data_IF_361371328946
#
_entry.id   IF_361371328946
#
_cell.length_a   1.000
_cell.length_b   1.000
_cell.length_c   1.000
_cell.angle_alpha   90.00
_cell.angle_beta   90.00
_cell.angle_gamma   90.00
#
_symmetry.space_group_name_H-M   'P 1'
#
loop_
_entity.id
_entity.type
_entity.pdbx_description
1 polymer ?
#
# COMPACT_ATOMS: atom_id res chain seq x y z
N UNK A 1 -12.26 26.43 35.36
CA UNK A 1 -13.63 26.85 34.01
C UNK A 1 -13.63 28.42 34.15
N UNK A 2 -14.10 29.00 35.07
CA UNK A 2 -14.32 30.56 34.95
C UNK A 2 -12.99 31.62 34.98
N UNK A 3 -12.16 31.03 34.84
CA UNK A 3 -10.71 31.66 34.87
C UNK A 3 -10.13 31.69 33.66
N UNK A 4 -10.33 30.20 32.83
CA UNK A 4 -9.89 30.60 31.36
C UNK A 4 -10.82 31.62 30.37
N UNK A 5 -11.71 31.58 30.59
CA UNK A 5 -12.95 31.87 30.20
C UNK A 5 -12.49 33.42 30.09
N UNK A 6 -11.72 34.08 31.34
CA UNK A 6 -11.44 35.68 31.75
C UNK A 6 -10.13 36.25 30.67
N UNK A 7 -9.34 34.90 30.30
CA UNK A 7 -7.60 35.03 29.71
C UNK A 7 -8.10 35.42 28.70
N UNK A 8 -9.14 34.44 27.78
CA UNK A 8 -9.62 34.30 27.06
C UNK A 8 -10.43 35.60 26.56
N UNK A 9 -11.29 36.32 27.39
CA UNK A 9 -11.68 37.62 26.66
C UNK A 9 -10.49 38.65 26.68
N UNK A 10 -9.44 38.86 27.55
CA UNK A 10 -8.67 39.54 27.89
C UNK A 10 -7.66 39.55 26.50
N UNK A 11 -7.16 38.22 26.03
CA UNK A 11 -6.74 38.15 24.48
C UNK A 11 -7.06 38.35 23.51
N UNK A 12 -8.56 38.68 23.68
CA UNK A 12 -9.35 38.81 22.39
C UNK A 12 -9.67 40.38 22.50
N UNK A 13 -9.40 41.02 23.45
CA UNK A 13 -9.57 42.29 23.73
C UNK A 13 -8.60 42.93 23.46
N UNK A 14 -7.16 42.61 23.51
CA UNK A 14 -6.00 42.68 23.39
C UNK A 14 -5.40 42.85 21.86
N UNK A 15 -6.03 41.87 21.38
CA UNK A 15 -5.63 41.67 19.41
C UNK A 15 -6.48 42.61 18.67
N UNK A 16 -7.63 43.31 19.35
CA UNK A 16 -8.38 43.85 18.55
C UNK A 16 -7.65 45.96 18.56
N UNK A 17 -6.55 46.00 19.51
CA UNK A 17 -5.88 47.09 20.00
C UNK A 17 -5.11 46.92 19.01
N UNK A 18 -4.40 46.19 18.59
CA UNK A 18 -2.87 45.94 17.88
C UNK A 18 -2.83 46.34 15.97
N UNK A 19 -4.15 46.69 15.67
CA UNK A 19 -4.28 46.90 14.59
C UNK A 19 -3.49 48.21 14.10
N UNK A 20 -2.43 48.63 14.87
CA UNK A 20 -1.86 49.64 14.49
C UNK A 20 -0.30 49.65 14.55
N UNK A 21 0.16 48.45 14.90
CA UNK A 21 1.55 48.10 14.43
C UNK A 21 1.85 46.91 13.42
N UNK A 22 2.47 47.47 11.99
CA UNK A 22 2.49 46.43 10.78
C UNK A 22 3.73 45.33 11.04
N UNK A 23 3.94 44.44 10.38
CA UNK A 23 5.11 43.29 10.73
C UNK A 23 4.85 42.73 11.45
N UNK A 24 4.45 43.07 12.58
CA UNK A 24 4.76 42.03 13.74
C UNK A 24 3.56 41.55 14.38
N UNK A 25 2.53 41.75 13.29
CA UNK A 25 1.23 41.00 13.62
C UNK A 25 0.60 39.68 12.74
N UNK A 26 1.36 39.32 11.62
CA UNK A 26 1.44 38.34 10.95
C UNK A 26 1.93 37.56 12.40
N UNK A 27 3.34 37.59 12.75
CA UNK A 27 3.66 36.78 13.68
C UNK A 27 3.05 37.01 14.71
N UNK A 28 2.44 37.43 15.25
CA UNK A 28 1.78 37.61 16.29
C UNK A 28 0.24 36.47 16.44
N UNK A 29 -0.27 36.85 15.13
CA UNK A 29 -1.05 35.56 14.70
C UNK A 29 -1.04 34.38 14.68
N UNK A 30 -0.10 33.85 13.68
CA UNK A 30 1.10 33.01 13.84
C UNK A 30 1.12 32.40 15.20
N UNK A 31 1.70 33.22 16.06
CA UNK A 31 1.75 32.48 17.47
C UNK A 31 0.66 32.44 18.68
N UNK A 32 -0.22 33.23 18.41
CA UNK A 32 -1.83 32.92 18.35
C UNK A 32 -2.20 31.68 18.36
N UNK A 33 -2.16 31.58 16.87
CA UNK A 33 -2.81 30.60 16.32
C UNK A 33 -2.38 29.42 16.93
N UNK A 34 -0.80 29.57 16.76
CA UNK A 34 -0.50 28.09 17.19
C UNK A 34 -0.51 28.26 19.22
N UNK A 35 -0.44 29.23 19.72
CA UNK A 35 -0.45 28.74 20.95
C UNK A 35 -2.20 28.31 21.56
N UNK A 36 -3.20 28.78 20.64
CA UNK A 36 -4.26 28.25 20.80
C UNK A 36 -4.32 27.09 20.42
N UNK A 37 -3.85 26.60 19.12
CA UNK A 37 -3.92 24.92 19.02
C UNK A 37 -3.08 23.98 19.86
N UNK A 38 -1.71 24.93 20.47
CA UNK A 38 -1.55 24.02 22.24
C UNK A 38 -2.45 23.79 23.21
N UNK A 39 -3.28 24.82 23.31
CA UNK A 39 -4.03 25.06 24.18
C UNK A 39 -5.58 23.92 24.20
N UNK A 40 -5.66 23.87 22.94
CA UNK A 40 -6.76 23.20 22.39
C UNK A 40 -6.02 21.85 22.83
N UNK A 41 -4.75 21.48 22.49
CA UNK A 41 -4.61 20.04 22.89
C UNK A 41 -4.24 19.84 24.45
N UNK A 42 -4.52 21.04 25.06
CA UNK A 42 -4.18 20.48 26.48
C UNK A 42 -5.01 20.05 27.51
N UNK A 43 -6.23 19.71 26.75
CA UNK A 43 -8.01 19.14 27.65
C UNK A 43 -8.57 18.33 27.09
N UNK A 44 -7.99 17.71 26.07
CA UNK A 44 -9.02 16.64 25.40
C UNK A 44 -8.35 15.38 26.17
N UNK A 45 -9.16 14.66 26.92
CA UNK A 45 -8.85 13.33 27.49
C UNK A 45 -10.11 12.19 27.48
N UNK A 46 -9.62 11.30 27.11
CA UNK A 46 -10.93 10.02 27.43
C UNK A 46 -11.07 9.56 28.71
N UNK A 47 -12.32 9.61 29.22
CA UNK A 47 -12.56 8.51 31.00
C UNK A 47 -12.64 7.23 30.42
N UNK A 48 -12.06 6.21 30.56
CA UNK A 48 -12.23 5.01 31.12
C UNK A 48 -12.46 4.36 31.95
N UNK A 49 -13.68 4.01 32.27
CA UNK A 49 -13.98 3.10 34.38
C UNK A 49 -13.64 1.43 33.79
N UNK A 50 -12.98 1.43 35.03
CA UNK A 50 -12.87 -0.29 35.50
C UNK A 50 -13.26 -0.55 36.27
N UNK A 51 -14.00 -1.42 36.69
CA UNK A 51 -14.14 -1.63 38.32
C UNK A 51 -14.49 -0.73 39.54
N UNK A 52 -15.29 0.30 39.06
CA UNK A 52 -15.35 1.48 39.90
C UNK A 52 -14.39 2.50 39.31
N UNK A 53 -13.13 2.42 38.96
CA UNK A 53 -12.14 3.44 38.84
C UNK A 53 -11.92 4.19 37.46
N UNK A 54 -11.55 5.72 37.89
CA UNK A 54 -11.68 6.03 36.57
C UNK A 54 -10.42 6.37 36.26
N UNK A 55 -9.87 6.61 34.91
CA UNK A 55 -8.89 6.67 34.31
C UNK A 55 -8.83 7.76 32.94
N UNK A 56 -7.95 8.52 33.03
CA UNK A 56 -7.98 9.16 32.21
C UNK A 56 -6.85 9.36 30.58
N UNK A 57 -6.87 9.01 29.65
CA UNK A 57 -6.12 8.84 28.51
C UNK A 57 -5.74 10.36 27.37
N UNK A 58 -4.55 10.37 26.78
CA UNK A 58 -4.94 11.35 26.36
C UNK A 58 -5.40 10.82 24.64
N UNK A 59 -5.92 11.90 23.96
CA UNK A 59 -6.67 12.07 22.99
C UNK A 59 -5.74 12.25 22.12
N UNK A 60 -5.66 11.90 21.01
CA UNK A 60 -4.20 12.32 19.71
C UNK A 60 -5.62 12.75 18.08
N UNK A 61 -5.33 13.19 18.13
CA UNK A 61 -5.88 13.83 16.77
C UNK A 61 -5.40 14.11 15.51
N UNK A 62 -5.73 13.82 14.70
CA UNK A 62 -5.03 13.80 13.15
C UNK A 62 -5.43 15.05 12.35
N UNK A 63 -4.69 14.81 11.28
CA UNK A 63 -4.55 16.40 10.78
C UNK A 63 -6.14 16.50 9.79
N UNK A 64 -6.77 15.43 9.19
CA UNK A 64 -8.22 15.48 9.18
C UNK A 64 -9.33 15.18 10.04
N UNK A 65 -8.95 15.61 11.11
CA UNK A 65 -9.79 15.04 12.59
C UNK A 65 -9.97 14.10 13.00
N UNK A 66 -9.57 12.62 12.22
CA UNK A 66 -9.60 11.30 13.11
C UNK A 66 -8.60 11.43 14.80
N UNK A 67 -9.67 10.42 15.47
CA UNK A 67 -9.49 10.87 16.93
C UNK A 67 -8.92 9.40 17.12
N UNK A 68 -8.10 9.75 17.77
CA UNK A 68 -7.32 7.72 18.79
C UNK A 68 -7.09 8.26 20.45
N UNK A 69 -7.49 7.38 20.90
CA UNK A 69 -7.17 7.12 22.07
C UNK A 69 -5.42 6.56 22.80
N UNK A 70 -5.27 7.73 23.18
CA UNK A 70 -3.27 7.07 23.44
C UNK A 70 -3.36 6.10 24.51
N UNK A 71 -3.49 4.58 24.13
CA UNK A 71 -2.98 3.57 25.61
C UNK A 71 -2.19 3.98 25.95
N UNK A 72 -1.13 4.38 25.49
CA UNK A 72 0.22 3.35 25.99
C UNK A 72 0.76 3.21 26.93
N UNK A 73 0.10 3.69 28.40
CA UNK A 73 0.07 4.04 29.67
C UNK A 73 -1.14 2.96 30.61
N UNK A 74 -2.07 2.23 29.67
CA UNK A 74 -3.12 1.67 29.81
C UNK A 74 -3.18 0.79 31.51
N UNK A 75 -1.88 0.10 30.78
CA UNK A 75 -1.43 -1.24 31.50
C UNK A 75 -1.05 -0.97 32.87
N UNK A 76 -0.20 0.28 32.71
CA UNK A 76 0.51 0.69 33.96
C UNK A 76 -0.13 1.27 35.17
N UNK A 77 -1.08 2.05 34.84
CA UNK A 77 -2.49 3.10 35.35
C UNK A 77 -3.24 1.91 35.85
N UNK A 78 -3.89 1.22 35.32
CA UNK A 78 -4.74 0.18 35.68
C UNK A 78 -4.16 -1.27 36.43
N UNK A 79 -2.75 -1.53 36.63
CA UNK A 79 -2.44 -2.67 37.26
C UNK A 79 -2.74 -4.00 36.58
N UNK A 80 -2.47 -3.67 34.55
CA UNK A 80 -2.58 -4.51 34.27
C UNK A 80 -3.12 -5.00 33.11
N UNK A 81 -4.22 -4.02 33.07
CA UNK A 81 -5.53 -4.02 31.48
C UNK A 81 -4.74 -3.97 30.38
N UNK A 82 -5.30 -4.58 29.46
CA UNK A 82 -4.64 -4.62 27.91
C UNK A 82 -5.98 -4.55 27.12
N UNK A 83 -5.96 -4.30 26.01
CA UNK A 83 -7.15 -4.43 24.86
C UNK A 83 -7.15 -5.24 24.09
N UNK A 84 -8.05 -5.79 23.72
CA UNK A 84 -8.01 -7.14 22.71
C UNK A 84 -8.41 -6.47 21.09
N UNK A 85 -8.00 -7.00 20.13
CA UNK A 85 -8.51 -6.07 18.91
C UNK A 85 -7.93 -7.30 17.95
N UNK A 86 -8.61 -8.50 17.90
CA UNK A 86 -7.88 -9.10 16.50
C UNK A 86 -8.02 -8.98 15.52
N UNK A 87 -6.83 -8.78 14.20
CA UNK A 87 -6.45 -8.40 13.32
C UNK A 87 -6.70 -6.27 12.84
N UNK A 88 -6.32 -5.97 14.61
CA UNK A 88 -6.78 -4.68 13.98
C UNK A 88 -7.62 -3.68 13.74
N UNK A 89 -8.89 -4.41 13.70
CA UNK A 89 -9.33 -3.65 13.23
C UNK A 89 -10.30 -2.24 13.50
N UNK A 90 -9.90 -1.98 15.47
CA UNK A 90 -10.36 -0.75 15.77
C UNK A 90 -8.75 -0.03 16.26
N UNK A 91 -7.92 -0.55 15.74
CA UNK A 91 -6.40 0.14 16.42
C UNK A 91 -5.89 0.83 15.68
N UNK A 92 -5.05 1.92 15.81
CA UNK A 92 -4.20 2.56 15.18
C UNK A 92 -3.15 2.27 15.99
N UNK A 93 -2.46 1.74 14.89
CA UNK A 93 -0.77 1.40 14.89
C UNK A 93 0.28 2.01 14.98
N UNK A 94 0.01 3.03 14.37
CA UNK A 94 1.22 4.08 14.18
C UNK A 94 0.29 5.70 14.23
N UNK A 95 1.07 6.69 13.66
CA UNK A 95 0.98 8.03 13.36
C UNK A 95 1.61 8.02 11.98
N UNK A 96 1.05 7.97 10.92
CA UNK A 96 1.67 8.63 9.54
C UNK A 96 1.60 9.51 8.54
N UNK A 97 2.34 10.22 8.22
CA UNK A 97 1.98 11.37 6.76
C UNK A 97 2.37 10.63 5.41
N UNK A 98 2.08 9.53 5.13
CA UNK A 98 2.29 9.09 3.91
C UNK A 98 0.89 9.21 3.14
N UNK A 99 -0.15 8.61 3.77
CA UNK A 99 -1.28 8.28 3.04
C UNK A 99 -2.52 8.89 4.07
N UNK A 100 -3.38 9.19 3.41
CA UNK A 100 -5.30 9.43 3.79
C UNK A 100 -5.20 8.81 2.87
N UNK A 101 -6.69 7.97 3.46
CA UNK A 101 -7.82 7.84 3.36
C UNK A 101 -9.22 7.79 3.96
N UNK A 102 -10.01 8.52 3.56
CA UNK A 102 -11.62 8.56 3.99
C UNK A 102 -11.99 7.28 2.73
N UNK A 103 -12.56 5.82 3.42
CA UNK A 103 -13.73 5.07 2.63
C UNK A 103 -14.96 5.57 2.79
N UNK A 104 -15.42 6.42 3.56
CA UNK A 104 -16.69 6.83 3.79
C UNK A 104 -16.95 7.86 2.25
N UNK A 105 -16.50 8.91 2.00
CA UNK A 105 -16.01 9.50 1.09
C UNK A 105 -15.45 9.17 -0.27
N UNK A 106 -14.57 8.01 -0.25
CA UNK A 106 -14.16 7.69 -1.19
C UNK A 106 -12.72 7.92 -1.48
N UNK A 107 -12.06 8.60 -0.27
CA UNK A 107 -11.06 9.84 -0.51
C UNK A 107 -9.40 9.01 -0.61
N UNK A 108 -8.80 9.38 -1.46
CA UNK A 108 -7.12 9.09 -1.73
C UNK A 108 -6.57 9.91 -1.62
N UNK A 109 -5.32 10.23 -0.93
CA UNK A 109 -4.26 11.38 -1.05
C UNK A 109 -3.22 10.27 -0.67
N UNK A 110 -1.68 11.17 -1.45
CA UNK A 110 -0.36 10.86 -0.98
C UNK A 110 0.27 11.71 -0.60
N UNK A 111 0.94 11.99 0.32
CA UNK A 111 1.55 13.09 0.61
C UNK A 111 0.49 14.69 0.86
N UNK A 112 -1.02 14.08 1.09
CA UNK A 112 -2.23 15.68 0.59
C UNK A 112 -2.00 16.10 -0.97
N UNK A 113 -1.63 14.85 -1.77
CA UNK A 113 -2.11 14.96 -3.12
C UNK A 113 -3.17 14.39 -3.49
N UNK A 114 -4.25 14.99 -4.17
CA UNK A 114 -5.17 13.75 -4.76
C UNK A 114 -4.95 12.54 -5.50
N UNK A 115 -4.82 11.31 -5.51
CA UNK A 115 -4.81 9.92 -6.72
C UNK A 115 -4.80 10.55 -7.48
N UNK A 116 -6.55 11.26 -8.04
CA UNK A 116 -6.51 11.58 -9.39
C UNK A 116 -5.42 12.57 -9.85
N UNK A 117 -5.15 13.36 -9.26
CA UNK A 117 -4.05 14.72 -9.87
C UNK A 117 -2.57 13.63 -9.93
N UNK A 118 -2.26 13.09 -9.05
CA UNK A 118 -1.24 12.09 -9.35
C UNK A 118 -1.12 11.29 -10.34
N UNK A 119 -2.11 10.20 -10.83
CA UNK A 119 -2.49 9.51 -11.60
C UNK A 119 -2.44 10.57 -13.17
N UNK A 120 -2.96 11.63 -13.20
CA UNK A 120 -3.04 12.31 -14.07
C UNK A 120 -1.45 12.65 -14.75
N UNK A 121 -1.14 13.46 -14.18
CA UNK A 121 -0.01 14.35 -13.95
C UNK A 121 1.08 14.27 -13.74
N UNK A 122 1.24 13.31 -13.01
CA UNK A 122 2.82 12.94 -12.28
C UNK A 122 2.98 11.12 -13.27
N UNK A 123 4.44 11.28 -13.14
CA UNK A 123 4.88 9.59 -13.41
C UNK A 123 4.74 8.92 -12.24
N UNK A 124 5.44 7.53 -12.20
CA UNK A 124 5.29 6.47 -11.25
C UNK A 124 6.49 6.95 -10.29
N UNK A 125 8.18 7.09 -10.57
CA UNK A 125 8.83 7.87 -10.44
C UNK A 125 8.80 8.54 -9.28
N UNK A 126 7.95 9.63 -10.31
CA UNK A 126 7.85 11.15 -9.26
C UNK A 126 7.26 10.62 -7.74
N UNK A 127 5.90 9.94 -8.45
CA UNK A 127 4.93 9.59 -7.27
C UNK A 127 5.77 8.61 -6.20
N UNK A 128 6.56 7.69 -6.29
CA UNK A 128 7.63 7.01 -5.65
C UNK A 128 8.52 7.87 -4.84
N UNK A 129 9.37 9.08 -5.21
CA UNK A 129 10.05 10.24 -4.78
C UNK A 129 8.81 10.85 -3.62
N UNK A 130 8.16 10.86 -3.85
CA UNK A 130 6.92 12.16 -3.03
C UNK A 130 6.42 11.22 -2.09
N UNK A 131 6.46 10.09 -2.24
CA UNK A 131 5.84 9.17 -1.05
C UNK A 131 6.83 8.59 0.16
N UNK A 132 8.67 8.75 -0.48
CA UNK A 132 9.53 7.98 0.16
C UNK A 132 10.41 9.62 0.69
N UNK A 133 10.10 10.82 0.25
CA UNK A 133 10.78 11.75 0.14
C UNK A 133 9.78 12.65 1.03
N UNK A 134 8.71 12.49 0.80
CA UNK A 134 7.43 13.61 1.49
C UNK A 134 6.85 14.98 0.28
N UNK A 135 7.60 15.48 -0.47
CA UNK A 135 7.50 16.28 -1.51
C UNK A 135 7.93 16.18 -2.58
N UNK A 136 7.04 16.85 -3.70
CA UNK A 136 7.25 16.35 -5.31
C UNK A 136 8.60 16.97 -5.39
N UNK A 137 9.45 16.41 -6.82
CA UNK A 137 10.52 16.47 -6.82
C UNK A 137 10.48 17.59 -7.68
N UNK A 138 11.57 18.12 -7.23
CA UNK A 138 12.10 19.07 -8.58
C UNK A 138 12.65 18.81 -10.12
N UNK A 139 12.60 18.87 -11.50
CA UNK A 139 13.59 18.18 -12.44
C UNK A 139 14.41 17.89 -11.99
N UNK A 140 15.72 18.82 -11.55
CA UNK A 140 16.91 17.99 -10.71
C UNK A 140 17.04 17.04 -9.65
N UNK A 141 16.12 16.84 -9.00
CA UNK A 141 16.07 15.84 -8.12
C UNK A 141 15.33 14.82 -8.62
N UNK A 142 14.31 14.76 -9.36
CA UNK A 142 14.09 13.59 -10.83
C UNK A 142 15.32 12.91 -11.03
N UNK A 143 15.93 13.89 -11.95
CA UNK A 143 16.45 13.94 -12.95
C UNK A 143 17.79 12.86 -12.20
N UNK A 144 18.57 13.39 -11.10
CA UNK A 144 18.95 12.72 -10.26
C UNK A 144 19.06 11.79 -9.38
N UNK A 145 17.76 11.30 -8.91
CA UNK A 145 17.05 10.15 -8.34
C UNK A 145 17.11 9.17 -9.41
N UNK A 146 16.48 9.32 -10.74
CA UNK A 146 17.01 8.45 -11.95
C UNK A 146 17.58 7.41 -11.93
N UNK A 147 19.24 8.68 -12.05
CA UNK A 147 20.09 8.30 -12.88
C UNK A 147 21.23 7.35 -11.27
N UNK A 148 20.87 7.98 -10.13
CA UNK A 148 21.03 6.67 -8.89
C UNK A 148 20.70 5.86 -8.73
N UNK A 149 19.38 5.29 -9.25
CA UNK A 149 18.41 4.54 -9.48
C UNK A 149 19.23 3.75 -10.71
N UNK A 150 19.26 4.09 -11.25
CA UNK A 150 20.21 3.05 -13.32
C UNK A 150 21.21 2.85 -12.84
N UNK A 151 22.00 3.54 -12.07
CA UNK A 151 23.58 3.16 -11.30
C UNK A 151 23.14 1.92 -10.73
N UNK A 152 22.35 1.99 -9.38
CA UNK A 152 22.35 0.47 -9.01
C UNK A 152 21.60 -0.54 -9.37
N UNK A 153 21.04 -0.69 -10.81
CA UNK A 153 20.05 -1.66 -11.00
C UNK A 153 20.76 -2.92 -11.62
N UNK A 154 22.24 -2.83 -11.47
CA UNK A 154 22.90 -4.31 -11.93
C UNK A 154 22.54 -5.24 -10.91
N UNK A 155 22.23 -6.18 -10.94
CA UNK A 155 22.02 -7.68 -10.20
C UNK A 155 22.95 -8.29 -10.28
N UNK A 156 23.96 -9.10 -9.00
CA UNK A 156 24.50 -9.88 -9.15
C UNK A 156 24.25 -11.01 -9.60
N UNK A 157 25.14 -11.75 -10.68
CA UNK A 157 25.04 -12.91 -11.16
C UNK A 157 24.80 -14.45 -10.54
N UNK A 158 25.64 -13.98 -9.05
CA UNK A 158 25.04 -15.27 -8.24
C UNK A 158 22.93 -15.11 -7.82
N UNK A 159 22.96 -14.46 -7.96
CA UNK A 159 20.89 -14.06 -7.75
C UNK A 159 20.43 -14.69 -9.00
N UNK A 160 21.12 -15.02 -10.18
CA UNK A 160 20.35 -15.72 -11.03
C UNK A 160 20.38 -17.35 -11.18
N UNK A 161 21.49 -17.71 -10.27
CA UNK A 161 22.07 -18.76 -9.89
C UNK A 161 20.89 -19.10 -8.44
N UNK A 162 20.36 -18.34 -8.43
CA UNK A 162 18.73 -18.81 -7.37
C UNK A 162 17.98 -18.73 -8.12
N UNK A 163 17.77 -17.72 -8.72
CA UNK A 163 16.55 -17.69 -9.25
C UNK A 163 16.54 -18.88 -10.84
N UNK A 164 17.52 -19.82 -10.88
CA UNK A 164 17.52 -20.43 -11.76
C UNK A 164 17.40 -22.03 -10.92
N UNK A 165 17.46 -22.00 -9.72
CA UNK A 165 17.74 -22.95 -8.74
C UNK A 165 15.93 -23.16 -8.45
N UNK A 166 15.08 -22.65 -9.14
CA UNK A 166 13.54 -22.56 -8.50
C UNK A 166 12.60 -23.57 -9.78
N UNK A 167 11.71 -24.62 -9.31
CA UNK A 167 11.06 -25.10 -10.75
C UNK A 167 10.48 -24.05 -11.52
N UNK A 168 9.87 -24.39 -12.77
CA UNK A 168 9.03 -23.69 -13.44
C UNK A 168 7.38 -23.30 -13.01
N UNK A 169 7.64 -24.70 -11.90
CA UNK A 169 6.06 -24.36 -11.44
C UNK A 169 5.98 -23.71 -10.38
N UNK A 170 7.14 -22.75 -9.54
CA UNK A 170 7.37 -22.30 -8.51
C UNK A 170 6.35 -21.00 -8.60
N UNK A 171 5.77 -20.76 -7.84
CA UNK A 171 4.80 -19.37 -7.58
C UNK A 171 5.97 -18.21 -7.82
N UNK A 172 5.29 -17.06 -8.82
CA UNK A 172 6.04 -16.12 -8.80
C UNK A 172 6.26 -14.96 -7.55
N UNK A 173 5.59 -15.05 -6.75
CA UNK A 173 5.27 -14.13 -5.49
C UNK A 173 6.44 -14.82 -4.38
N UNK A 174 6.56 -16.31 -4.29
CA UNK A 174 7.28 -16.69 -3.84
C UNK A 174 9.20 -16.84 -4.38
N UNK A 175 8.88 -17.05 -5.46
CA UNK A 175 10.26 -16.25 -6.06
C UNK A 175 10.83 -14.82 -5.90
N UNK A 176 9.85 -14.09 -6.37
CA UNK A 176 10.13 -12.62 -5.53
C UNK A 176 10.58 -12.76 -4.32
N UNK A 177 10.11 -13.18 -3.56
CA UNK A 177 10.01 -12.49 -1.92
C UNK A 177 11.36 -13.50 -1.58
N UNK A 178 11.98 -14.72 -1.67
CA UNK A 178 13.00 -14.99 -1.71
C UNK A 178 14.09 -14.27 -2.47
N UNK A 179 14.34 -13.84 -3.61
CA UNK A 179 15.15 -13.40 -4.15
C UNK A 179 15.30 -11.53 -3.61
N UNK A 180 14.08 -11.20 -3.34
CA UNK A 180 14.75 -10.05 -2.58
C UNK A 180 15.04 -10.02 -0.89
N UNK A 181 14.93 -11.54 -0.48
CA UNK A 181 15.60 -11.41 0.82
C UNK A 181 17.17 -11.69 0.70
N UNK A 182 17.33 -12.84 -0.61
CA UNK A 182 18.51 -12.58 -0.90
C UNK A 182 19.38 -11.69 -1.39
N UNK A 183 18.93 -10.87 -1.69
CA UNK A 183 19.34 -9.52 -2.08
C UNK A 183 19.92 -8.68 -0.88
N UNK A 184 19.96 -8.95 0.49
CA UNK A 184 20.49 -8.59 1.12
C UNK A 184 21.73 -9.49 1.88
N UNK A 185 22.52 -10.48 1.45
CA UNK A 185 23.70 -11.02 1.20
C UNK A 185 24.80 -10.35 0.56
N UNK A 186 23.81 -9.80 -1.09
CA UNK A 186 24.80 -9.05 -1.80
C UNK A 186 24.79 -7.85 -1.76
N UNK A 187 24.12 -6.99 -0.64
CA UNK A 187 24.02 -5.85 -0.45
C UNK A 187 24.44 -5.49 1.06
N UNK A 188 25.73 -5.52 1.69
CA UNK A 188 25.81 -6.08 3.20
C UNK A 188 25.59 -4.34 3.76
N UNK A 189 25.92 -3.37 3.13
CA UNK A 189 25.61 -2.27 3.45
C UNK A 189 24.31 -1.76 3.55
N UNK A 190 22.98 -2.51 3.45
CA UNK A 190 21.85 -2.16 3.44
C UNK A 190 20.73 -2.57 4.96
N UNK A 191 22.09 -3.53 5.33
CA UNK A 191 21.47 -4.39 6.72
C UNK A 191 21.33 -3.62 7.75
N UNK A 192 22.29 -2.67 8.51
CA UNK A 192 22.41 -1.83 9.32
C UNK A 192 22.34 -0.37 9.03
N UNK A 193 21.14 0.34 8.77
CA UNK A 193 20.85 1.87 8.66
C UNK A 193 20.08 2.46 9.32
N UNK A 194 21.02 3.66 9.61
CA UNK A 194 20.58 4.48 11.03
C UNK A 194 20.73 5.80 10.32
N UNK A 195 21.32 6.27 9.56
CA UNK A 195 21.59 7.39 8.53
C UNK A 195 20.64 7.50 7.72
N UNK A 196 20.14 9.30 7.04
CA UNK A 196 19.70 9.67 6.14
C UNK A 196 20.32 8.98 5.19
N UNK A 197 21.88 9.42 4.74
CA UNK A 197 22.35 8.72 4.06
C UNK A 197 21.98 7.01 3.23
N UNK A 198 22.28 6.75 4.26
CA UNK A 198 22.62 4.76 4.12
C UNK A 198 20.93 4.05 4.06
N UNK A 199 19.56 5.18 4.35
CA UNK A 199 18.44 5.29 3.84
C UNK A 199 18.27 5.62 2.23
N UNK A 200 18.88 6.60 2.04
CA UNK A 200 18.95 6.81 0.69
C UNK A 200 19.48 5.88 -0.32
N UNK A 201 20.81 5.51 0.05
CA UNK A 201 21.53 4.29 -0.70
C UNK A 201 20.65 3.00 -0.83
N UNK A 202 19.91 2.50 0.87
CA UNK A 202 19.65 1.52 0.20
C UNK A 202 18.37 1.47 -0.79
N UNK A 203 17.52 2.41 -0.57
CA UNK A 203 16.02 3.11 -1.41
C UNK A 203 16.68 2.95 -2.80
N UNK A 204 17.26 3.53 -3.52
CA UNK A 204 17.72 3.80 -4.96
C UNK A 204 18.61 2.26 -5.08
N UNK A 205 18.99 1.31 -4.27
CA UNK A 205 19.68 0.08 -4.30
C UNK A 205 18.75 -1.07 -4.87
N UNK A 206 17.02 -0.73 -3.69
CA UNK A 206 15.85 -1.15 -4.38
C UNK A 206 15.51 -1.34 -5.50
N UNK A 207 14.94 0.04 -5.44
CA UNK A 207 14.40 0.48 -6.97
C UNK A 207 15.27 0.32 -7.97
N UNK A 208 16.39 0.40 -8.38
CA UNK A 208 16.95 -0.57 -9.13
C UNK A 208 17.06 -1.70 -9.53
N UNK A 209 17.14 -2.76 -8.27
CA UNK A 209 17.20 -3.81 -8.33
C UNK A 209 15.91 -4.84 -8.40
N UNK A 210 14.93 -4.23 -7.68
CA UNK A 210 13.65 -4.84 -7.86
C UNK A 210 12.62 -5.32 -9.41
N UNK A 211 12.77 -3.89 -9.83
CA UNK A 211 12.29 -4.20 -11.31
C UNK A 211 12.63 -5.67 -12.10
N UNK A 212 13.92 -5.81 -11.61
CA UNK A 212 15.08 -6.58 -12.48
C UNK A 212 14.11 -8.13 -11.97
N UNK A 213 14.13 -8.13 -10.77
CA UNK A 213 13.92 -9.34 -10.50
C UNK A 213 12.54 -9.63 -10.89
N UNK A 214 11.43 -8.88 -10.94
CA UNK A 214 10.42 -8.94 -11.33
C UNK A 214 10.27 -9.33 -13.08
N UNK A 215 11.11 -8.42 -13.79
CA UNK A 215 10.99 -8.82 -14.91
C UNK A 215 11.54 -10.72 -15.30
N UNK A 216 12.68 -10.55 -14.67
CA UNK A 216 13.34 -11.69 -14.40
C UNK A 216 12.31 -13.50 -14.30
N UNK A 217 11.80 -12.97 -13.05
CA UNK A 217 10.88 -13.95 -12.60
C UNK A 217 9.86 -13.97 -13.41
N UNK A 218 9.16 -12.65 -14.20
CA UNK A 218 8.08 -13.28 -15.55
C UNK A 218 8.79 -14.13 -16.76
N UNK A 219 9.77 -13.90 -16.82
CA UNK A 219 10.71 -14.57 -18.37
C UNK A 219 11.30 -15.93 -18.10
N UNK A 220 11.66 -15.97 -16.51
CA UNK A 220 11.33 -17.55 -16.42
C UNK A 220 10.33 -18.35 -16.33
N UNK A 221 8.90 -17.85 -16.46
CA UNK A 221 8.02 -18.63 -15.94
C UNK A 221 7.62 -18.68 -17.56
N UNK A 222 7.51 -17.23 -18.48
CA UNK A 222 7.53 -17.71 -19.68
C UNK A 222 8.56 -18.72 -20.87
N UNK A 223 9.54 -19.19 -20.10
CA UNK A 223 10.75 -19.89 -20.72
C UNK A 223 11.55 -18.42 -21.06
N UNK A 224 11.49 -17.45 -21.33
CA UNK A 224 12.91 -16.61 -22.23
C UNK A 224 13.85 -16.33 -21.40
N UNK A 225 14.58 -15.61 -22.01
CA UNK A 225 16.30 -15.93 -21.94
C UNK A 225 16.15 -14.40 -21.07
N UNK A 226 17.14 -14.01 -19.55
CA UNK A 226 16.80 -12.65 -19.02
C UNK A 226 17.07 -12.01 -19.74
N UNK A 227 16.64 -10.44 -19.65
CA UNK A 227 16.65 -9.31 -19.87
C UNK A 227 17.78 -8.67 -18.77
N UNK A 228 18.47 -7.39 -19.01
CA UNK A 228 18.99 -6.28 -18.04
C UNK A 228 18.28 -4.85 -17.60
N UNK A 229 17.73 -5.02 -19.19
CA UNK A 229 16.55 -3.36 -19.47
C UNK A 229 18.11 -2.67 -20.17
N UNK A 230 17.72 -1.13 -20.32
CA UNK A 230 18.31 -0.41 -20.76
C UNK A 230 18.82 0.65 -20.58
N UNK A 231 19.61 1.10 -19.80
CA UNK A 231 19.64 2.31 -18.89
C UNK A 231 19.41 3.59 -19.12
N UNK A 232 19.13 3.76 -21.07
CA UNK A 232 18.97 4.65 -21.64
C UNK A 232 17.54 5.15 -21.84
N UNK A 233 16.50 4.54 -21.13
CA UNK A 233 15.26 4.38 -21.34
C UNK A 233 14.43 5.45 -19.39
N UNK A 234 13.46 5.67 -20.04
CA UNK A 234 12.88 5.97 -18.60
C UNK A 234 12.47 4.78 -17.58
N UNK A 235 12.21 4.77 -16.48
CA UNK A 235 11.99 3.76 -15.50
C UNK A 235 10.86 2.82 -15.52
N UNK A 236 9.47 3.25 -15.90
CA UNK A 236 8.56 2.01 -16.49
C UNK A 236 8.70 1.73 -18.11
N UNK A 237 8.98 2.75 -18.91
CA UNK A 237 9.99 1.77 -19.83
C UNK A 237 10.83 0.39 -20.17
N UNK A 238 11.53 1.08 -18.65
CA UNK A 238 12.74 0.08 -18.93
C UNK A 238 11.70 -1.09 -18.45
N UNK A 239 11.44 -0.94 -17.67
CA UNK A 239 10.60 -2.40 -17.00
C UNK A 239 9.68 -3.00 -17.96
N UNK A 240 9.04 -2.48 -19.15
CA UNK A 240 8.42 -3.23 -20.00
C UNK A 240 9.14 -3.47 -21.34
N UNK A 241 10.09 -2.96 -21.50
CA UNK A 241 11.47 -3.64 -22.07
C UNK A 241 11.79 -4.69 -21.68
N UNK A 242 12.42 -4.56 -20.48
CA UNK A 242 13.07 -5.90 -19.85
C UNK A 242 11.69 -7.19 -19.69
N UNK A 243 10.17 -6.74 -19.26
CA UNK A 243 9.83 -8.09 -19.33
C UNK A 243 8.98 -8.31 -20.94
N UNK A 244 9.40 -7.84 -22.04
CA UNK A 244 8.43 -8.13 -23.55
C UNK A 244 9.25 -8.19 -24.58
N UNK A 245 10.88 -7.53 -24.25
CA UNK A 245 11.81 -7.87 -25.40
C UNK A 245 12.03 -9.06 -25.89
N UNK A 246 11.90 -9.50 -27.27
CA UNK A 246 12.08 -10.88 -27.61
C UNK A 246 13.16 -10.99 -28.24
N UNK A 247 14.04 -12.28 -28.31
CA UNK A 247 15.11 -12.28 -28.79
C UNK A 247 15.30 -12.16 -30.43
N UNK A 248 16.25 -11.43 -30.75
CA UNK A 248 16.24 -11.38 -32.16
C UNK A 248 14.91 -10.38 -32.41
N UNK A 249 14.13 -9.71 -31.91
CA UNK A 249 13.24 -8.95 -31.88
C UNK A 249 13.05 -7.56 -31.44
N UNK A 250 13.31 -6.36 -32.51
CA UNK A 250 13.02 -4.85 -31.48
C UNK A 250 12.18 -4.79 -30.79
N UNK A 251 12.59 -4.10 -30.01
CA UNK A 251 11.58 -4.12 -28.73
C UNK A 251 10.56 -2.25 -29.19
N UNK A 252 9.69 -2.16 -30.13
CA UNK A 252 8.66 -1.45 -29.88
C UNK A 252 7.86 -1.03 -28.79
N UNK A 253 7.94 0.07 -28.45
CA UNK A 253 6.98 0.62 -27.37
C UNK A 253 5.48 0.96 -27.90
N UNK A 254 4.73 0.42 -26.89
CA UNK A 254 3.24 0.87 -26.94
C UNK A 254 2.90 2.34 -26.25
N UNK A 255 2.73 3.48 -25.92
CA UNK A 255 2.44 4.72 -25.29
C UNK A 255 1.51 4.33 -24.44
N UNK A 256 0.31 3.83 -25.06
CA UNK A 256 -0.64 3.26 -24.53
C UNK A 256 -0.35 2.48 -22.93
N UNK A 257 0.20 1.28 -23.29
CA UNK A 257 0.48 0.51 -22.50
C UNK A 257 1.26 0.81 -21.74
N UNK A 258 2.19 1.57 -21.72
CA UNK A 258 3.31 2.35 -20.80
C UNK A 258 2.26 3.14 -19.60
N UNK A 259 1.32 4.07 -20.52
CA UNK A 259 0.81 4.99 -19.80
C UNK A 259 -0.20 4.09 -18.66
N UNK A 260 -0.87 2.93 -19.36
CA UNK A 260 -1.77 1.98 -18.70
C UNK A 260 -0.74 1.68 -17.45
N UNK A 261 0.48 0.81 -17.75
CA UNK A 261 1.19 -0.04 -16.19
C UNK A 261 1.63 1.63 -15.50
N UNK A 262 1.99 2.63 -15.51
CA UNK A 262 2.40 3.77 -14.76
C UNK A 262 1.66 4.12 -14.07
N UNK A 263 -0.21 4.62 -14.89
CA UNK A 263 -0.77 4.57 -13.67
C UNK A 263 -1.49 3.52 -12.90
N UNK A 264 -1.38 2.24 -13.46
CA UNK A 264 -1.41 1.21 -11.92
C UNK A 264 -0.46 0.88 -10.94
N UNK A 265 0.73 1.32 -11.37
CA UNK A 265 1.84 1.44 -10.48
C UNK A 265 1.41 2.56 -9.76
N UNK A 266 1.18 3.55 -9.90
CA UNK A 266 0.72 5.09 -9.15
C UNK A 266 -0.40 4.55 -8.16
N UNK A 267 -1.19 3.85 -8.38
CA UNK A 267 -2.61 3.68 -7.79
C UNK A 267 -2.85 2.22 -6.61
N UNK A 268 -1.61 2.04 -7.02
CA UNK A 268 -1.35 0.78 -6.06
C UNK A 268 0.04 0.86 -5.05
N UNK A 269 0.78 2.15 -4.99
CA UNK A 269 2.00 2.77 -4.70
C UNK A 269 1.87 2.42 -3.12
N UNK A 270 0.67 3.28 -2.53
CA UNK A 270 0.65 3.41 -0.86
C UNK A 270 -1.17 2.60 -0.62
N UNK A 271 -1.06 2.38 -0.07
CA UNK A 271 -2.87 2.25 0.76
C UNK A 271 -3.02 2.01 2.42
N UNK A 272 -2.09 2.95 3.00
CA UNK A 272 -2.12 3.43 4.08
C UNK A 272 -1.48 1.91 5.10
N UNK A 273 -2.10 1.30 6.32
CA UNK A 273 -1.80 0.41 6.81
C UNK A 273 -2.61 -1.21 6.50
N UNK A 274 -2.53 -1.78 4.98
CA UNK A 274 -2.91 -2.37 4.97
C UNK A 274 -1.65 -3.87 5.59
N UNK A 275 -2.04 -4.94 5.28
CA UNK A 275 -1.58 -6.29 6.09
C UNK A 275 -0.28 -6.01 5.60
N UNK A 276 0.49 -5.80 4.61
CA UNK A 276 1.66 -6.36 4.10
C UNK A 276 2.60 -4.88 4.74
N UNK A 277 1.93 -3.81 4.51
CA UNK A 277 2.40 -2.24 4.99
C UNK A 277 2.90 -2.67 6.58
N UNK A 278 1.91 -3.12 7.40
CA UNK A 278 1.93 -3.55 8.81
C UNK A 278 2.77 -4.46 9.00
N UNK A 279 3.60 -5.78 8.21
CA UNK A 279 3.68 -6.68 8.37
C UNK A 279 5.86 -6.06 8.12
N UNK A 280 5.42 -4.94 7.07
CA UNK A 280 7.09 -4.29 6.56
C UNK A 280 7.15 -3.68 8.05
N UNK A 281 6.48 -2.89 8.43
CA UNK A 281 6.57 -2.31 9.45
C UNK A 281 6.61 -3.05 11.06
N UNK A 282 6.05 -4.35 11.11
CA UNK A 282 6.39 -4.73 12.18
C UNK A 282 8.06 -5.44 11.94
N UNK A 283 8.49 -6.11 11.19
CA UNK A 283 9.50 -6.42 10.87
C UNK A 283 10.65 -5.79 10.97
N UNK A 284 10.38 -4.41 10.37
CA UNK A 284 11.51 -3.57 10.47
C UNK A 284 11.89 -2.56 11.78
N UNK A 285 10.66 -2.78 12.70
CA UNK A 285 10.76 -2.57 14.28
C UNK A 285 11.73 -3.57 14.62
N UNK A 286 12.00 -4.34 14.54
CA UNK A 286 13.33 -5.15 15.10
C UNK A 286 14.70 -4.53 14.29
N UNK A 287 14.35 -3.57 14.05
CA UNK A 287 15.63 -3.25 12.85
C UNK A 287 16.33 -4.03 11.95
N UNK A 288 15.43 -5.24 11.59
CA UNK A 288 15.86 -5.93 10.39
C UNK A 288 16.48 -4.66 8.94
N UNK A 289 17.01 -5.02 7.94
CA UNK A 289 17.04 -4.42 6.92
C UNK A 289 15.95 -4.35 6.44
N UNK A 290 16.25 -3.07 5.30
CA UNK A 290 15.18 -2.63 4.47
C UNK A 290 14.75 -4.33 3.43
N UNK A 291 15.48 -4.56 2.45
CA UNK A 291 15.03 -5.86 2.23
C UNK A 291 14.79 -6.78 2.85
N UNK A 292 15.27 -7.36 4.07
CA UNK A 292 14.39 -8.53 5.25
C UNK A 292 12.85 -7.67 4.96
N UNK A 293 12.67 -6.56 5.56
CA UNK A 293 11.24 -6.07 5.65
C UNK A 293 10.25 -5.78 4.39
N UNK A 294 10.88 -6.06 3.45
CA UNK A 294 10.24 -6.11 1.79
C UNK A 294 10.05 -7.24 1.98
N UNK A 295 10.82 -7.98 2.13
CA UNK A 295 10.43 -9.86 1.76
C UNK A 295 9.40 -10.21 2.55
N UNK A 296 9.07 -9.49 3.84
CA UNK A 296 8.61 -10.22 4.50
C UNK A 296 6.70 -9.59 4.48
N UNK A 297 6.70 -8.22 3.66
CA UNK A 297 5.68 -7.30 3.17
C UNK A 297 5.36 -8.58 1.77
N UNK A 298 6.06 -8.61 1.25
CA UNK A 298 5.81 -9.68 -0.41
C UNK A 298 5.26 -10.57 0.65
N UNK A 299 5.31 -11.83 1.76
CA UNK A 299 4.71 -12.97 1.85
C UNK A 299 3.53 -12.21 1.85
N UNK A 300 3.30 -11.41 2.96
CA UNK A 300 2.11 -10.94 3.19
C UNK A 300 0.98 -10.74 2.11
N UNK A 301 1.59 -9.61 1.03
CA UNK A 301 0.80 -9.18 0.17
C UNK A 301 0.45 -10.80 -0.82
N UNK A 302 1.27 -11.62 -0.65
CA UNK A 302 0.43 -13.22 -1.41
C UNK A 302 -0.32 -14.17 -0.77
N UNK A 303 -0.76 -13.31 0.42
CA UNK A 303 -2.18 -13.95 1.24
C UNK A 303 -3.36 -13.86 0.60
N UNK A 304 -4.13 -15.14 0.22
CA UNK A 304 -5.34 -14.90 -0.35
C UNK A 304 -6.47 -13.92 -0.03
N UNK A 305 -5.94 -13.16 1.58
CA UNK A 305 -7.10 -12.45 1.79
C UNK A 305 -6.45 -10.97 1.45
N UNK A 306 -5.29 -10.91 0.87
CA UNK A 306 -4.54 -9.42 0.32
C UNK A 306 -4.24 -9.34 -0.87
N UNK A 307 -3.52 -9.22 -1.38
CA UNK A 307 -2.97 -9.30 -2.73
C UNK A 307 -3.75 -10.78 -4.16
N UNK A 308 -3.99 -11.63 -3.40
CA UNK A 308 -4.86 -12.19 -4.29
C UNK A 308 -6.19 -11.93 -5.35
N UNK A 309 -6.38 -10.67 -4.77
CA UNK A 309 -7.78 -10.02 -5.38
C UNK A 309 -7.78 -10.25 -6.63
N UNK A 310 -6.79 -9.86 -7.87
CA UNK A 310 -7.03 -9.37 -9.21
C UNK A 310 -6.94 -10.99 -9.83
N UNK A 311 -5.46 -11.69 -9.24
CA UNK A 311 -5.84 -13.02 -9.30
C UNK A 311 -7.09 -13.81 -9.41
N UNK A 312 -7.99 -13.80 -8.25
CA UNK A 312 -9.31 -13.86 -8.01
C UNK A 312 -9.99 -13.63 -9.10
N UNK A 313 -10.50 -12.76 -9.30
CA UNK A 313 -11.50 -11.59 -10.69
C UNK A 313 -11.13 -11.92 -11.88
N UNK A 314 -9.71 -13.07 -12.30
CA UNK A 314 -9.56 -13.68 -13.64
C UNK A 314 -10.05 -14.91 -13.55
N UNK A 315 -9.64 -15.65 -12.86
CA UNK A 315 -9.80 -17.34 -12.58
C UNK A 315 -11.26 -17.00 -12.15
N UNK A 316 -11.80 -16.10 -11.76
CA UNK A 316 -13.76 -15.92 -11.77
C UNK A 316 -14.13 -16.01 -12.92
N UNK A 317 -13.51 -15.09 -13.96
CA UNK A 317 -14.18 -14.66 -15.15
C UNK A 317 -13.70 -15.96 -15.92
N UNK A 318 -12.95 -16.16 -15.98
CA UNK A 318 -12.67 -17.67 -16.54
C UNK A 318 -12.98 -19.07 -16.31
N UNK A 319 -14.04 -19.07 -15.29
CA UNK A 319 -14.62 -20.01 -14.90
C UNK A 319 -15.96 -19.58 -15.33
N UNK A 320 -16.38 -18.43 -15.45
CA UNK A 320 -17.56 -17.84 -15.89
C UNK A 320 -17.74 -17.96 -17.85
N UNK A 321 -16.54 -18.11 -18.42
CA UNK A 321 -16.63 -18.01 -19.74
C UNK A 321 -16.75 -19.80 -19.74
N UNK A 322 -15.95 -21.07 -19.11
CA UNK A 322 -16.59 -22.18 -19.26
C UNK A 322 -17.38 -22.96 -19.35
N UNK A 323 -18.20 -22.11 -18.34
CA UNK A 323 -19.54 -22.64 -17.76
C UNK A 323 -20.60 -21.67 -18.98
N UNK A 324 -20.31 -21.11 -20.04
CA UNK A 324 -20.95 -20.52 -21.35
C UNK A 324 -21.30 -19.26 -21.49
N UNK A 325 -20.31 -18.23 -19.91
CA UNK A 325 -20.37 -16.87 -20.20
C UNK A 325 -21.51 -15.91 -19.82
N UNK A 326 -22.67 -17.09 -19.41
CA UNK A 326 -23.72 -16.07 -19.08
C UNK A 326 -23.72 -15.22 -17.55
N UNK A 327 -23.56 -13.71 -17.64
CA UNK A 327 -23.17 -12.88 -17.05
C UNK A 327 -24.24 -12.56 -15.38
N UNK A 328 -25.97 -13.03 -16.15
CA UNK A 328 -27.16 -12.82 -15.42
C UNK A 328 -26.78 -13.83 -14.60
N UNK A 329 -26.65 -15.24 -15.08
CA UNK A 329 -26.97 -16.56 -14.19
C UNK A 329 -25.30 -16.06 -13.03
N UNK A 330 -24.31 -15.65 -13.09
CA UNK A 330 -23.33 -15.31 -12.15
C UNK A 330 -23.91 -14.57 -11.07
N UNK A 331 -25.10 -13.19 -11.51
CA UNK A 331 -24.89 -12.14 -10.84
C UNK A 331 -26.17 -12.31 -10.06
N UNK A 332 -27.00 -13.49 -10.52
CA UNK A 332 -27.81 -13.96 -9.93
C UNK A 332 -27.36 -15.14 -8.62
N UNK A 333 -26.55 -15.62 -8.63
CA UNK A 333 -25.74 -16.75 -7.57
C UNK A 333 -25.23 -15.56 -6.81
N UNK A 334 -24.77 -14.58 -7.24
CA UNK A 334 -24.01 -13.36 -6.15
C UNK A 334 -24.86 -13.03 -5.20
N UNK A 335 -26.47 -12.47 -5.71
CA UNK A 335 -27.80 -12.35 -4.87
C UNK A 335 -27.75 -13.14 -3.85
N UNK A 336 -27.51 -14.62 -3.89
CA UNK A 336 -28.35 -15.47 -3.21
C UNK A 336 -27.16 -15.86 -2.48
N UNK A 337 -27.82 -15.51 -0.82
CA UNK A 337 -26.82 -16.27 0.10
C UNK A 337 -26.55 -17.10 0.59
N UNK A 338 -27.00 -18.36 0.07
CA UNK A 338 -27.11 -20.19 0.57
C UNK A 338 -26.43 -20.23 -1.01
N UNK A 339 -26.03 -19.39 -1.95
CA UNK A 339 -24.78 -19.83 -2.92
C UNK A 339 -23.36 -19.60 -2.12
N UNK A 340 -22.43 -20.03 -2.99
CA UNK A 340 -20.69 -20.49 -2.06
C UNK A 340 -20.29 -19.44 -3.20
N UNK A 341 -20.65 -19.28 -4.20
CA UNK A 341 -20.62 -18.10 -5.35
C UNK A 341 -20.05 -16.98 -5.03
N UNK A 342 -19.09 -16.14 -5.25
CA UNK A 342 -18.63 -14.67 -4.47
C UNK A 342 -18.05 -14.21 -6.22
N UNK A 343 -18.96 -12.58 -6.17
CA UNK A 343 -18.38 -11.82 -7.26
C UNK A 343 -17.02 -11.42 -6.82
N UNK A 344 -16.08 -11.73 -7.34
CA UNK A 344 -14.55 -11.12 -6.97
C UNK A 344 -14.37 -9.61 -7.35
N UNK A 345 -13.79 -8.90 -7.02
CA UNK A 345 -12.98 -7.31 -7.47
C UNK A 345 -14.80 -6.80 -7.21
N UNK A 346 -15.02 -6.84 -6.67
CA UNK A 346 -16.61 -6.25 -6.09
C UNK A 346 -16.97 -5.67 -4.64
N UNK A 347 -17.15 -4.80 -4.38
CA UNK A 347 -16.86 -3.73 -3.24
C UNK A 347 -15.65 -3.87 -2.63
N UNK A 348 -15.38 -2.80 -1.62
CA UNK A 348 -14.17 -3.33 -0.45
C UNK A 348 -14.15 -3.18 0.64
N UNK A 349 -13.24 -3.40 1.22
CA UNK A 349 -13.01 -3.44 2.73
C UNK A 349 -12.85 -2.49 3.49
N UNK A 350 -12.48 -1.27 3.34
CA UNK A 350 -12.23 -0.08 3.44
C UNK A 350 -13.29 1.05 2.49
N UNK A 351 -13.49 1.36 1.32
CA UNK A 351 -14.46 2.13 0.68
C UNK A 351 -15.70 1.34 0.88
N UNK A 352 -16.66 2.45 1.68
CA UNK A 352 -17.99 2.32 1.38
C UNK A 352 -18.92 3.17 0.42
N UNK A 353 -17.84 3.56 -0.42
CA UNK A 353 -18.23 4.48 -1.74
C UNK A 353 -17.34 3.66 -2.63
N UNK A 354 -17.66 4.61 -4.17
CA UNK A 354 -16.83 4.38 -5.06
C UNK A 354 -15.37 4.11 -4.78
N UNK A 355 -14.19 3.33 -5.03
CA UNK A 355 -13.29 3.67 -5.03
C UNK A 355 -12.64 4.39 -6.26
N UNK A 356 -12.01 5.57 -5.52
CA UNK A 356 -11.39 6.37 -6.46
C UNK A 356 -10.37 5.73 -7.56
N UNK A 357 -9.63 5.12 -7.71
CA UNK A 357 -8.64 4.02 -8.16
C UNK A 357 -9.62 3.77 -9.65
N UNK A 358 -10.58 2.97 -9.07
CA UNK A 358 -11.24 2.45 -9.67
C UNK A 358 -11.76 3.11 -11.40
N UNK A 359 -12.40 4.40 -10.92
CA UNK A 359 -12.40 5.53 -12.00
C UNK A 359 -11.37 5.62 -12.83
N UNK A 360 -10.21 5.42 -12.31
CA UNK A 360 -8.96 5.88 -13.24
C UNK A 360 -8.67 5.10 -14.08
N UNK A 361 -8.66 3.65 -13.49
CA UNK A 361 -8.04 2.63 -14.01
C UNK A 361 -9.30 2.14 -14.84
N UNK A 362 -9.97 1.77 -14.67
CA UNK A 362 -11.65 1.73 -15.69
C UNK A 362 -10.92 2.66 -16.96
N UNK A 363 -10.93 3.96 -17.10
CA UNK A 363 -10.64 4.84 -18.34
C UNK A 363 -9.21 3.93 -19.31
N UNK A 364 -8.29 3.70 -18.43
CA UNK A 364 -7.05 3.47 -19.09
C UNK A 364 -7.28 1.44 -19.75
N UNK A 365 -8.32 1.00 -18.61
CA UNK A 365 -8.82 -0.34 -19.69
C UNK A 365 -9.89 -0.60 -20.81
N UNK A 366 -10.30 0.89 -20.64
CA UNK A 366 -10.99 1.21 -22.09
C UNK A 366 -9.88 1.08 -23.06
N UNK A 367 -9.17 2.51 -23.20
CA UNK A 367 -7.97 2.92 -23.70
C UNK A 367 -7.52 1.74 -24.20
N UNK A 368 -6.61 0.94 -23.27
CA UNK A 368 -6.32 -0.25 -23.67
C UNK A 368 -6.57 -1.27 -24.64
N UNK A 369 -8.20 -1.70 -24.18
CA UNK A 369 -8.52 -2.94 -25.21
C UNK A 369 -8.83 -2.22 -26.11
N UNK A 370 -9.23 -0.89 -26.65
CA UNK A 370 -9.33 -0.15 -28.03
C UNK A 370 -8.54 -0.15 -28.63
N UNK A 371 -6.88 0.23 -28.35
CA UNK A 371 -5.94 -0.27 -29.21
C UNK A 371 -5.49 -1.23 -29.59
N UNK A 372 -5.77 -2.26 -28.58
CA UNK A 372 -5.22 -3.70 -28.66
C UNK A 372 -5.56 -4.32 -30.14
N UNK A 373 -7.10 -3.83 -29.72
CA UNK A 373 -8.43 -4.66 -30.77
C UNK A 373 -8.27 -5.82 -30.58
N UNK A 374 -8.38 -6.22 -29.31
CA UNK A 374 -8.49 -7.84 -28.88
C UNK A 374 -10.04 -7.99 -28.73
N UNK A 375 -10.44 -8.83 -28.94
CA UNK A 375 -11.43 -9.66 -28.61
C UNK A 375 -11.36 -10.89 -27.83
N UNK A 376 -11.84 -10.60 -26.41
CA UNK A 376 -11.44 -11.87 -25.25
C UNK A 376 -12.59 -11.97 -25.03
N UNK A 377 -13.48 -13.11 -25.25
CA UNK A 377 -14.43 -13.33 -24.56
C UNK A 377 -14.51 -13.39 -22.56
N UNK A 378 -13.48 -13.11 -21.78
CA UNK A 378 -13.38 -13.18 -20.50
C UNK A 378 -13.25 -11.59 -20.26
N UNK A 379 -13.01 -10.73 -21.23
CA UNK A 379 -12.83 -9.31 -21.20
C UNK A 379 -14.22 -8.73 -21.36
N UNK A 380 -15.22 -9.18 -22.99
CA UNK A 380 -16.64 -9.04 -22.69
C UNK A 380 -17.81 -9.50 -21.23
N UNK A 381 -17.25 -10.73 -20.98
CA UNK A 381 -17.88 -11.05 -19.49
C UNK A 381 -17.15 -10.31 -18.48
N UNK A 382 -16.32 -9.12 -18.70
CA UNK A 382 -15.80 -8.20 -17.19
C UNK A 382 -16.87 -7.13 -17.50
N UNK A 383 -16.87 -6.56 -18.93
CA UNK A 383 -17.58 -5.20 -19.35
C UNK A 383 -18.97 -5.70 -18.98
N UNK A 384 -19.80 -7.09 -19.33
CA UNK A 384 -20.97 -7.45 -18.92
C UNK A 384 -21.37 -7.27 -17.50
N UNK A 385 -20.41 -8.07 -16.23
CA UNK A 385 -20.57 -7.63 -15.33
C UNK A 385 -20.59 -6.78 -14.36
N UNK A 386 -19.50 -5.76 -14.69
CA UNK A 386 -19.34 -4.59 -14.65
C UNK A 386 -20.57 -3.47 -14.83
N UNK A 387 -21.05 -3.80 -15.91
CA UNK A 387 -22.56 -2.66 -16.37
C UNK A 387 -23.34 -2.99 -15.61
N UNK A 388 -23.93 -4.03 -15.69
CA UNK A 388 -25.06 -5.17 -14.83
C UNK A 388 -24.79 -4.83 -13.43
N UNK A 389 -23.67 -4.65 -12.48
CA UNK A 389 -24.05 -4.42 -11.38
C UNK A 389 -23.68 -3.15 -11.01
N UNK A 390 -23.11 -1.96 -11.88
CA UNK A 390 -23.11 -0.93 -11.39
C UNK A 390 -25.03 0.18 -12.37
N UNK A 391 -25.34 -1.13 -12.60
CA UNK A 391 -26.97 -0.77 -12.84
C UNK A 391 -28.07 -1.59 -11.74
N UNK A 392 -27.79 -2.17 -11.60
CA UNK A 392 -28.75 -3.30 -10.57
C UNK A 392 -29.06 -3.14 -9.01
N UNK A 393 -30.20 -2.32 -8.65
CA UNK A 393 -29.58 -2.18 -7.41
C UNK A 393 -29.52 -2.68 -6.43
N UNK A 394 -29.52 -3.77 -6.20
CA UNK A 394 -28.99 -4.42 -4.85
C UNK A 394 -27.43 -4.37 -4.54
N UNK A 395 -26.96 -4.20 -6.00
CA UNK A 395 -25.36 -3.98 -5.88
C UNK A 395 -25.16 -2.38 -5.74
N UNK A 396 -25.87 -1.93 -6.20
CA UNK A 396 -26.00 -0.32 -6.36
C UNK A 396 -26.26 -0.11 -4.40
N UNK A 397 -26.91 -0.03 -4.07
CA UNK A 397 -27.83 -0.28 -2.62
C UNK A 397 -26.95 -0.80 -1.55
N UNK A 398 -26.21 -1.37 -1.92
CA UNK A 398 -24.95 -2.19 -0.90
C UNK A 398 -23.36 -1.77 -1.51
N UNK A 399 -23.34 -0.69 -2.32
CA UNK A 399 -22.31 0.18 -2.62
C UNK A 399 -21.32 -1.01 -3.28
N UNK A 400 -21.79 -2.35 -3.97
CA UNK A 400 -20.43 -2.77 -4.25
C UNK A 400 -20.58 -3.09 -5.81
N UNK A 401 -19.91 -2.18 -6.25
CA UNK A 401 -18.83 -1.60 -6.96
C UNK A 401 -17.82 -2.62 -8.00
N UNK A 402 -17.46 -2.52 -9.03
CA UNK A 402 -15.86 -2.86 -9.17
C UNK A 402 -14.88 -2.00 -8.74
N UNK A 403 -14.27 -2.47 -7.89
CA UNK A 403 -13.02 -2.35 -7.69
C UNK A 403 -11.88 -2.19 -8.28
N UNK A 404 -10.35 -1.63 -7.75
CA UNK A 404 -9.09 -0.96 -8.44
C UNK A 404 -9.12 -2.98 -9.20
N UNK A 405 -9.24 -4.04 -8.44
CA UNK A 405 -8.44 -5.40 -8.87
C UNK A 405 -9.05 -5.97 -10.02
N UNK A 406 -10.45 -5.33 -10.08
CA UNK A 406 -11.15 -5.91 -10.98
C UNK A 406 -10.32 -5.75 -12.42
N UNK A 407 -10.47 -4.25 -12.71
CA UNK A 407 -10.16 -3.45 -13.54
C UNK A 407 -8.51 -3.99 -13.60
N UNK A 408 -7.45 -3.78 -12.48
CA UNK A 408 -6.13 -4.08 -13.01
C UNK A 408 -5.67 -5.52 -13.43
N UNK A 409 -6.52 -6.33 -13.33
CA UNK A 409 -6.65 -7.54 -13.81
C UNK A 409 -7.16 -8.23 -15.26
N UNK A 410 -7.91 -7.24 -15.80
CA UNK A 410 -7.88 -6.73 -17.23
C UNK A 410 -6.88 -6.42 -17.75
N UNK A 411 -6.60 -5.46 -17.16
CA UNK A 411 -5.38 -4.92 -18.29
C UNK A 411 -4.15 -5.85 -18.15
N UNK A 412 -3.59 -6.07 -17.14
CA UNK A 412 -2.71 -7.20 -17.03
C UNK A 412 -2.90 -8.21 -18.03
N UNK A 413 -4.37 -8.82 -18.02
CA UNK A 413 -4.15 -9.88 -19.24
C UNK A 413 -4.41 -9.03 -20.40
N UNK A 414 -4.72 -8.37 -20.94
CA UNK A 414 -4.74 -7.56 -22.32
C UNK A 414 -3.47 -7.26 -22.93
N UNK A 415 -2.31 -6.92 -21.13
CA UNK A 415 -0.94 -6.86 -22.25
C UNK A 415 -0.29 -8.28 -21.43
N UNK A 416 -0.91 -9.53 -21.67
CA UNK A 416 -0.21 -10.56 -21.87
C UNK A 416 0.70 -11.09 -20.76
N UNK A 417 0.14 -10.33 -19.37
CA UNK A 417 0.84 -10.82 -18.67
C UNK A 417 0.25 -12.34 -18.17
N UNK A 418 0.73 -12.84 -17.30
CA UNK A 418 0.52 -14.35 -16.84
C UNK A 418 -0.30 -14.46 -15.59
N UNK A 419 -1.33 -14.93 -15.29
CA UNK A 419 -2.61 -14.24 -13.94
C UNK A 419 -1.47 -14.64 -12.56
N UNK A 420 -0.47 -15.50 -12.85
CA UNK A 420 0.46 -15.72 -11.28
C UNK A 420 1.28 -14.17 -10.82
N UNK A 421 1.44 -13.17 -12.22
CA UNK A 421 2.44 -12.62 -11.84
C UNK A 421 1.93 -11.15 -11.61
N UNK A 422 0.28 -11.48 -11.39
CA UNK A 422 -0.56 -10.16 -11.26
C UNK A 422 -0.10 -9.69 -10.01
N UNK A 423 -0.21 -10.47 -8.76
CA UNK A 423 0.15 -10.20 -7.18
C UNK A 423 1.64 -9.49 -7.41
N UNK A 424 2.52 -10.10 -8.26
CA UNK A 424 4.12 -9.49 -8.73
C UNK A 424 3.89 -8.14 -8.98
N UNK A 425 2.92 -7.89 -9.95
CA UNK A 425 2.82 -6.24 -10.47
C UNK A 425 2.24 -5.77 -9.31
N UNK A 426 1.47 -5.72 -8.42
CA UNK A 426 0.94 -4.81 -7.49
C UNK A 426 1.70 -5.09 -6.29
N UNK A 427 3.37 -5.81 -5.90
CA UNK A 427 4.36 -5.40 -5.22
C UNK A 427 5.41 -4.76 -5.93
N UNK A 428 5.41 -4.90 -7.46
CA UNK A 428 6.22 -3.34 -7.81
C UNK A 428 5.45 -2.41 -7.75
N UNK A 429 4.35 -2.14 -7.96
CA UNK A 429 3.60 -0.59 -7.50
C UNK A 429 3.66 -0.32 -5.94
N UNK A 430 3.66 -1.23 -5.06
CA UNK A 430 3.62 -0.91 -3.66
C UNK A 430 4.94 -0.75 -3.03
N UNK A 431 6.05 -0.87 -3.70
CA UNK A 431 7.03 -0.72 -3.33
C UNK A 431 7.64 0.71 -3.01
N UNK A 432 7.52 1.57 -3.29
CA UNK A 432 7.56 2.99 -2.54
C UNK A 432 7.12 3.15 -1.37
N UNK A 433 5.39 2.51 -1.56
CA UNK A 433 4.77 3.29 -0.36
C UNK A 433 5.67 2.29 0.95
N UNK A 434 5.96 0.83 0.68
CA UNK A 434 6.90 -0.10 1.96
C UNK A 434 8.03 0.59 2.36
N UNK A 435 8.69 1.40 1.06
CA UNK A 435 10.04 2.14 1.67
C UNK A 435 9.53 3.35 2.53
N UNK A 436 8.90 4.12 2.01
CA UNK A 436 8.02 5.01 2.91
C UNK A 436 7.96 4.74 4.17
N UNK A 437 6.56 3.88 4.53
CA UNK A 437 6.41 3.41 5.54
C UNK A 437 7.48 2.97 7.13
N UNK A 438 8.36 2.36 5.77
CA UNK A 438 9.70 1.59 6.44
C UNK A 438 10.40 2.96 7.12
N UNK A 439 10.93 3.83 6.34
CA UNK A 439 11.60 4.53 6.45
C UNK A 439 11.07 5.92 7.69
N UNK A 440 9.57 6.14 7.75
CA UNK A 440 8.94 7.18 8.22
C UNK A 440 9.02 6.13 10.12
N UNK A 441 8.85 4.97 9.97
CA UNK A 441 9.04 4.48 11.57
C UNK A 441 10.45 4.56 11.62
N UNK A 442 11.45 3.91 10.90
CA UNK A 442 12.82 4.33 11.52
C UNK A 442 13.28 5.65 12.29
N UNK A 443 12.64 6.92 11.26
CA UNK A 443 13.05 8.19 11.54
C UNK A 443 12.52 8.60 13.19
N UNK A 444 11.13 8.51 12.91
CA UNK A 444 10.63 8.42 14.38
C UNK A 444 10.93 7.44 15.72
N UNK A 445 11.56 6.56 15.44
CA UNK A 445 12.27 6.03 16.22
C UNK A 445 11.23 4.96 16.86
N UNK A 446 10.07 4.52 16.34
CA UNK A 446 9.31 3.83 16.60
C UNK A 446 9.55 2.22 17.88
N UNK A 447 8.81 1.87 18.47
CA UNK A 447 9.38 0.84 19.48
C UNK A 447 9.31 -0.21 19.23
N UNK A 448 9.80 -1.25 18.76
CA UNK A 448 9.77 -2.71 18.51
C UNK A 448 8.35 -3.79 18.66
N UNK A 449 7.86 -3.85 17.74
CA UNK A 449 6.33 -4.43 17.83
C UNK A 449 6.61 -5.67 18.60
N UNK A 450 5.84 -5.43 19.95
CA UNK A 450 5.57 -6.80 20.43
C UNK A 450 4.22 -6.70 20.79
N UNK A 451 3.44 -7.33 20.42
CA UNK A 451 1.59 -6.99 20.83
C UNK A 451 1.91 -8.46 22.04
N UNK A 452 0.67 -7.97 22.96
CA UNK A 452 0.29 -9.18 24.11
C UNK A 452 -1.05 -10.30 23.28
N UNK A 453 -0.89 -11.18 23.90
CA UNK A 453 -1.97 -12.12 23.62
C UNK A 453 -2.87 -12.51 25.14
N UNK A 454 -4.03 -12.75 25.56
CA UNK A 454 -4.99 -13.60 26.82
C UNK A 454 -4.37 -14.46 26.61
N UNK A 455 -4.13 -15.45 27.68
CA UNK A 455 -3.86 -16.27 27.75
C UNK A 455 -5.14 -17.35 28.10
N UNK A 456 -5.63 -18.44 27.78
CA UNK A 456 -6.98 -18.75 28.06
C UNK A 456 -6.24 -20.63 27.35
N UNK A 457 -4.99 -20.63 27.92
CA UNK A 457 -4.69 -22.60 27.90
C UNK A 457 -4.84 -22.55 29.65
N UNK A 458 -4.71 -24.07 29.56
CA UNK A 458 -4.46 -24.70 30.98
C UNK A 458 -3.86 -24.01 31.99
N UNK A 459 -3.93 -24.07 33.57
CA UNK A 459 -3.00 -23.13 34.26
C UNK A 459 -1.72 -23.94 34.69
N UNK A 460 -1.65 -24.41 35.90
CA UNK A 460 -0.07 -24.61 36.05
C UNK A 460 -0.02 -26.16 36.04
N UNK A 461 1.01 -26.71 35.31
CA UNK A 461 0.48 -28.27 35.08
C UNK A 461 1.80 -29.21 35.22
N UNK A 462 1.88 -30.29 36.30
CA UNK A 462 2.83 -30.72 37.00
C UNK A 462 3.73 -31.51 35.38
N UNK A 463 4.74 -31.26 35.29
CA UNK A 463 5.39 -32.00 34.24
C UNK A 463 5.48 -33.55 34.61
N UNK A 464 4.95 -34.40 34.50
CA UNK A 464 5.00 -36.06 34.14
C UNK A 464 5.77 -36.94 33.06
N UNK A 465 6.91 -37.60 33.70
CA UNK A 465 7.87 -38.37 33.00
C UNK A 465 6.89 -39.24 31.90
N UNK A 466 7.35 -39.68 30.65
CA UNK A 466 6.83 -40.35 29.46
C UNK A 466 6.09 -41.51 29.99
N UNK A 467 6.75 -42.05 31.07
CA UNK A 467 6.76 -43.50 31.64
C UNK A 467 5.35 -43.18 32.36
N UNK A 468 4.97 -42.23 32.85
CA UNK A 468 3.80 -41.85 33.79
C UNK A 468 2.80 -40.87 33.05
N UNK A 469 2.31 -40.89 31.74
CA UNK A 469 1.57 -40.27 31.48
C UNK A 469 0.22 -41.22 30.60
#
# INVERSE_FOLDING_TARGET
MNHLICWLFLIKRAAVNVKKIGQNFVLLQSFLKELLQKLQYMSNNATLEINGKSYEFPLITGTEDEVAIDIKTLRAVTGGVTTIDPGYKNTGACQSAITFLNGEEGVLRYRGYAIEDLADKANFLEVAYLLIFGELPTADELEKFHADIKEQSVVDDDVKKILDAFPKSAHPMGVLSCLTSALTAFNPSTVNVESEEEMYNATVKILGKFPVLVAWTMRKKKGLPLNYGDTSLGYVENIMKMMYEKPNEEYEQNDILLNALDKLLILHADHEQNCSTSTVRMVGSSHAGLYASLSAGISALWGPLHGGANQAVLEMLEAIREDGGDTKKYMAKAKDKSDSFRLMGFGHRVYKNFDPRAKIIKVAADEVLADLGIEDPVLDIAKGLSAEALSDPYFVDRKLYPNVDFYSGIIYRAMGIPVEMFTVMFALGRLPGWIAQWKEMRQRKEPIGRPRQIYIGENHREFKEISKR
#
